data_IF_746388446105
#
_entry.id   IF_746388446105
#
_cell.length_a   1.000
_cell.length_b   1.000
_cell.length_c   1.000
_cell.angle_alpha   90.00
_cell.angle_beta   90.00
_cell.angle_gamma   90.00
#
_symmetry.space_group_name_H-M   'P 1'
#
loop_
_entity.id
_entity.type
_entity.pdbx_description
1 polymer ?
#
# COMPACT_ATOMS: atom_id res chain seq x y z
N UNK A 1 13.64 1.79 -7.23
CA UNK A 1 15.00 1.43 -6.92
C UNK A 1 15.43 0.62 -6.13
N UNK A 2 16.01 -1.05 -6.79
CA UNK A 2 15.97 -1.89 -6.04
C UNK A 2 16.79 -2.28 -4.70
N UNK A 3 17.97 -1.24 -4.76
CA UNK A 3 19.27 -0.93 -3.39
C UNK A 3 18.32 -0.61 -2.59
N UNK A 4 17.30 0.36 -2.58
CA UNK A 4 16.42 1.04 -1.62
C UNK A 4 15.61 -0.05 -0.74
N UNK A 5 14.98 -1.18 -1.47
CA UNK A 5 14.52 -2.00 -1.44
C UNK A 5 14.77 -3.33 -0.15
N UNK A 6 16.33 -3.59 -0.70
CA UNK A 6 17.40 -4.28 -0.09
C UNK A 6 17.42 -4.03 0.93
N UNK A 7 17.94 -2.24 1.30
CA UNK A 7 18.34 -1.34 1.94
C UNK A 7 17.54 -1.80 3.53
N UNK A 8 15.88 -1.52 2.90
CA UNK A 8 14.36 -1.57 3.98
C UNK A 8 14.35 -2.73 4.04
N UNK A 9 14.63 -3.60 3.47
CA UNK A 9 14.67 -5.19 4.20
C UNK A 9 15.45 -6.13 5.01
N UNK A 10 16.87 -5.46 4.55
CA UNK A 10 17.72 -5.58 5.83
C UNK A 10 17.04 -5.47 6.84
N UNK A 11 16.64 -4.03 7.35
CA UNK A 11 16.25 -3.26 8.19
C UNK A 11 14.94 -3.97 8.83
N UNK A 12 14.55 -4.73 8.08
CA UNK A 12 13.13 -5.30 8.44
C UNK A 12 11.95 -4.60 8.65
N UNK A 13 11.99 -3.05 7.67
CA UNK A 13 11.17 -2.20 7.56
C UNK A 13 10.46 -2.27 6.23
N UNK A 14 10.42 -3.16 5.13
CA UNK A 14 9.58 -3.71 4.33
C UNK A 14 9.90 -5.17 3.78
N UNK A 15 8.52 -5.43 3.16
CA UNK A 15 8.85 -7.32 3.15
C UNK A 15 9.03 -6.89 1.53
N UNK A 16 9.27 -7.69 0.35
CA UNK A 16 9.41 -8.22 -0.48
C UNK A 16 8.98 -7.11 -1.15
N UNK A 17 9.28 -6.32 -2.17
CA UNK A 17 9.01 -5.33 -3.48
C UNK A 17 7.19 -6.07 -4.04
N UNK A 18 6.25 -4.72 -3.41
CA UNK A 18 4.81 -4.80 -3.19
C UNK A 18 4.20 -5.84 -2.38
N UNK A 19 4.63 -6.45 -1.31
CA UNK A 19 4.19 -7.58 -0.71
C UNK A 19 3.07 -7.01 0.50
N UNK A 20 3.63 -5.93 1.10
CA UNK A 20 2.97 -5.27 1.91
C UNK A 20 2.00 -4.39 1.13
N UNK A 21 1.63 -4.02 0.18
CA UNK A 21 0.72 -3.60 -0.31
C UNK A 21 -0.33 -4.83 -0.72
N UNK A 22 0.13 -5.75 -1.37
CA UNK A 22 -0.74 -6.88 -1.78
C UNK A 22 -1.37 -7.51 -0.41
N UNK A 23 -0.55 -7.72 0.47
CA UNK A 23 -1.04 -8.47 1.89
C UNK A 23 -1.24 -7.59 2.81
N UNK A 24 -1.26 -6.50 3.06
CA UNK A 24 -1.99 -6.11 3.88
C UNK A 24 -2.61 -4.90 3.88
N UNK A 25 -2.32 -3.84 2.60
CA UNK A 25 -2.96 -2.61 2.01
C UNK A 25 -4.15 -2.59 1.73
N UNK A 26 -4.13 -3.86 0.87
CA UNK A 26 -4.82 -4.24 -0.26
C UNK A 26 -6.45 -4.61 0.56
N UNK A 27 -5.79 -6.10 1.52
CA UNK A 27 -7.04 -6.61 1.91
C UNK A 27 -7.55 -5.89 3.36
N UNK A 28 -6.24 -5.24 3.92
CA UNK A 28 -7.38 -4.44 5.25
C UNK A 28 -8.38 -3.04 4.95
N UNK A 29 -7.98 -2.17 3.85
CA UNK A 29 -8.78 -1.35 3.61
C UNK A 29 -10.08 -1.99 3.15
N UNK A 30 -9.78 -2.92 1.95
CA UNK A 30 -11.19 -3.57 1.68
C UNK A 30 -12.15 -3.95 3.20
N UNK A 31 -11.60 -4.69 4.05
CA UNK A 31 -12.07 -5.36 5.39
C UNK A 31 -12.54 -3.84 6.27
N UNK A 32 -11.83 -2.71 6.07
CA UNK A 32 -12.11 -1.77 7.08
C UNK A 32 -13.04 -1.12 6.59
N UNK A 33 -13.21 -0.56 5.02
CA UNK A 33 -13.92 0.23 4.48
C UNK A 33 -15.37 -0.40 3.53
N UNK A 34 -14.89 -1.56 3.57
CA UNK A 34 -15.91 -1.89 2.09
C UNK A 34 -15.48 -1.69 0.58
N UNK A 35 -14.60 -1.19 0.94
CA UNK A 35 -14.01 -0.28 -0.28
C UNK A 35 -12.46 -0.81 -0.55
N UNK A 36 -11.95 -0.85 -1.47
CA UNK A 36 -11.00 -1.18 -2.27
C UNK A 36 -9.63 0.08 -2.23
N UNK A 37 -8.27 -0.04 -2.13
CA UNK A 37 -7.77 1.15 -2.34
C UNK A 37 -7.85 1.74 -3.55
N UNK A 38 -7.96 2.93 -3.73
CA UNK A 38 -7.62 3.10 -5.00
C UNK A 38 -5.71 3.66 -5.77
N UNK A 39 -5.48 3.80 -6.71
CA UNK A 39 -4.27 4.33 -7.29
C UNK A 39 -4.15 4.29 -8.77
N UNK A 40 -3.67 6.09 -8.52
CA UNK A 40 -3.80 6.44 -9.99
C UNK A 40 -2.28 6.81 -9.96
N UNK A 41 -1.82 6.46 -11.29
CA UNK A 41 -0.43 6.63 -11.88
C UNK A 41 -1.20 8.47 -12.35
N UNK A 42 0.12 9.33 -12.21
CA UNK A 42 0.19 10.90 -12.77
C UNK A 42 1.71 10.67 -13.55
N UNK A 43 1.47 11.75 -14.19
CA UNK A 43 2.95 11.86 -14.97
C UNK A 43 4.05 11.91 -13.59
N UNK A 44 3.86 12.27 -12.67
CA UNK A 44 5.30 12.98 -11.84
C UNK A 44 4.71 12.39 -10.00
N UNK A 45 3.81 11.76 -10.15
CA UNK A 45 3.31 11.08 -8.69
C UNK A 45 2.37 9.77 -9.08
N UNK A 46 2.15 8.96 -7.86
CA UNK A 46 1.17 7.93 -7.59
C UNK A 46 0.32 8.52 -6.75
N UNK A 47 -0.86 8.75 -7.10
CA UNK A 47 -2.43 9.12 -5.64
C UNK A 47 -2.72 7.75 -5.49
N UNK A 48 -2.54 7.81 -4.00
CA UNK A 48 -3.15 6.64 -3.15
C UNK A 48 -4.39 7.48 -2.75
N UNK A 49 -5.29 6.37 -2.29
CA UNK A 49 -6.64 6.24 -1.77
C UNK A 49 -7.53 5.69 -0.94
N UNK A 50 -7.09 5.68 0.64
CA UNK A 50 -7.66 4.47 1.32
C UNK A 50 -8.53 4.70 2.41
N UNK A 51 -9.78 4.30 2.30
CA UNK A 51 -10.95 4.44 2.67
C UNK A 51 -11.11 4.50 4.10
N UNK A 52 -11.44 5.04 4.83
CA UNK A 52 -11.86 4.91 6.16
C UNK A 52 -13.35 3.93 6.26
N UNK A 53 -13.30 3.74 7.36
CA UNK A 53 -14.53 3.28 7.65
C UNK A 53 -15.99 4.05 7.70
N UNK A 54 -17.21 3.59 6.80
CA UNK A 54 -18.29 4.35 6.93
C UNK A 54 -18.79 4.93 8.47
N UNK A 55 -18.74 5.86 8.67
CA UNK A 55 -19.07 6.70 10.36
C UNK A 55 -21.02 6.32 10.29
N UNK A 56 -20.98 5.45 10.95
CA UNK A 56 -22.59 5.22 11.45
C UNK A 56 -23.50 6.55 11.65
#
# INVERSE_FOLDING_TARGET
NTIIIEVLRDYGYVDSRGMGVRTKIIPLTQALSGQSPEFTATDDYLKTILYRSPSL
#
